data_IF_597915541954
#
_entry.id   IF_597915541954
#
_cell.length_a   1.000
_cell.length_b   1.000
_cell.length_c   1.000
_cell.angle_alpha   90.00
_cell.angle_beta   90.00
_cell.angle_gamma   90.00
#
_symmetry.space_group_name_H-M   'P 1'
#
loop_
_entity.id
_entity.type
_entity.pdbx_description
1 polymer ?
#
# COMPACT_ATOMS: atom_id res chain seq x y z
N UNK A 1 -71.88 47.09 46.13
CA UNK A 1 -71.87 46.24 46.96
C UNK A 1 -71.12 45.23 46.98
N UNK A 2 -70.54 45.10 47.72
CA UNK A 2 -69.82 44.86 48.57
C UNK A 2 -70.35 42.96 49.09
N UNK A 3 -68.90 42.25 49.24
CA UNK A 3 -67.49 42.53 49.48
C UNK A 3 -67.01 40.98 49.52
N UNK A 4 -65.62 41.00 49.73
CA UNK A 4 -64.87 40.23 50.12
C UNK A 4 -64.19 40.51 51.41
N UNK A 5 -63.04 39.78 51.77
CA UNK A 5 -62.07 38.33 51.17
C UNK A 5 -62.24 37.53 51.87
N UNK A 6 -61.33 36.04 52.35
CA UNK A 6 -59.86 36.46 52.84
C UNK A 6 -59.57 35.60 52.18
N UNK A 7 -58.44 35.00 52.79
CA UNK A 7 -57.23 34.41 52.19
C UNK A 7 -56.59 33.84 53.68
N UNK A 8 -56.65 32.18 54.05
CA UNK A 8 -55.18 31.58 54.72
C UNK A 8 -55.07 30.50 54.36
N UNK A 9 -54.26 29.18 54.37
CA UNK A 9 -52.77 29.39 54.26
C UNK A 9 -52.10 28.19 54.37
N UNK A 10 -51.09 28.16 54.24
CA UNK A 10 -49.94 27.09 54.08
C UNK A 10 -50.14 25.38 53.34
N UNK A 11 -49.34 24.60 53.75
CA UNK A 11 -47.58 24.49 53.58
C UNK A 11 -47.47 22.83 53.93
N UNK A 12 -46.87 22.37 52.74
CA UNK A 12 -45.85 21.43 52.81
C UNK A 12 -46.11 19.79 53.23
N UNK A 13 -45.13 19.32 52.62
CA UNK A 13 -45.68 17.48 52.89
C UNK A 13 -46.50 16.71 52.75
N UNK A 14 -46.51 15.48 51.84
CA UNK A 14 -45.30 14.11 52.35
C UNK A 14 -44.43 13.80 51.17
N UNK A 15 -44.45 12.12 51.33
CA UNK A 15 -43.49 11.92 50.01
C UNK A 15 -43.26 10.47 50.01
N UNK A 16 -42.67 10.30 48.93
CA UNK A 16 -42.72 8.32 48.48
C UNK A 16 -43.86 7.64 48.09
N UNK A 17 -43.23 6.86 47.33
CA UNK A 17 -43.77 5.20 47.07
C UNK A 17 -44.94 4.82 46.84
N UNK A 18 -45.66 4.01 46.25
CA UNK A 18 -44.28 2.86 45.67
C UNK A 18 -46.05 2.58 44.67
N UNK A 19 -45.10 1.47 43.77
CA UNK A 19 -45.99 -0.02 43.20
C UNK A 19 -46.47 0.32 41.76
N UNK A 20 -45.36 0.22 40.65
CA UNK A 20 -45.85 -0.71 39.48
C UNK A 20 -46.84 -0.06 38.52
N UNK A 21 -47.69 0.07 37.34
CA UNK A 21 -47.87 -0.85 36.67
C UNK A 21 -47.76 -0.40 35.01
N UNK A 22 -46.99 -1.46 33.88
CA UNK A 22 -46.91 -1.62 32.63
C UNK A 22 -47.16 -0.69 31.83
N UNK A 23 -46.27 0.50 31.51
CA UNK A 23 -46.42 0.88 29.88
C UNK A 23 -45.21 0.44 29.13
N UNK A 24 -45.46 0.08 27.64
CA UNK A 24 -44.98 -1.01 26.85
C UNK A 24 -44.50 0.00 25.46
N UNK A 25 -43.51 -0.31 24.53
CA UNK A 25 -43.36 0.53 23.45
C UNK A 25 -43.05 2.18 23.08
N UNK A 26 -42.02 2.30 22.25
CA UNK A 26 -41.96 3.60 22.02
C UNK A 26 -40.15 4.06 21.87
N UNK A 27 -39.41 2.95 22.41
CA UNK A 27 -37.81 2.83 22.03
C UNK A 27 -37.55 2.66 20.87
N UNK A 28 -37.65 3.31 19.67
CA UNK A 28 -37.27 3.17 18.23
C UNK A 28 -35.98 3.37 18.08
N UNK A 29 -35.06 1.78 18.20
CA UNK A 29 -34.31 1.87 18.07
C UNK A 29 -33.27 2.05 16.73
N UNK A 30 -32.96 3.46 16.46
CA UNK A 30 -32.35 4.10 15.51
C UNK A 30 -31.10 2.69 14.88
N UNK A 31 -30.83 1.90 14.54
CA UNK A 31 -29.65 1.51 13.95
C UNK A 31 -29.12 1.79 12.75
N UNK A 32 -28.40 3.34 13.06
CA UNK A 32 -27.69 3.49 12.49
C UNK A 32 -26.40 2.34 11.89
N UNK A 33 -26.75 1.60 11.00
CA UNK A 33 -25.88 0.96 10.37
C UNK A 33 -25.15 1.72 9.15
N UNK A 34 -23.79 2.17 9.90
CA UNK A 34 -23.08 2.35 8.93
C UNK A 34 -22.59 1.62 7.59
N UNK A 35 -23.40 1.95 6.66
CA UNK A 35 -22.79 1.45 5.33
C UNK A 35 -21.45 1.43 5.45
N UNK A 36 -20.45 0.88 5.28
CA UNK A 36 -19.26 0.37 5.38
C UNK A 36 -19.13 0.83 3.32
N UNK A 37 -18.95 2.32 3.12
CA UNK A 37 -19.09 2.68 1.56
C UNK A 37 -17.45 1.95 1.11
N UNK A 38 -17.61 0.97 0.52
CA UNK A 38 -16.13 0.28 0.19
C UNK A 38 -15.39 1.40 -0.37
N UNK A 39 -14.21 1.56 0.30
CA UNK A 39 -13.34 2.65 0.46
C UNK A 39 -12.49 2.52 -1.40
N UNK A 40 -12.65 4.04 -2.08
CA UNK A 40 -11.94 4.03 -3.46
C UNK A 40 -10.28 3.69 -3.31
N UNK A 41 -10.21 2.65 -4.43
CA UNK A 41 -8.70 2.24 -4.44
C UNK A 41 -7.74 2.81 -3.87
N UNK A 42 -7.42 4.16 -4.72
CA UNK A 42 -6.35 4.88 -4.08
C UNK A 42 -7.13 6.77 -4.32
N UNK A 43 -6.98 7.58 -3.64
CA UNK A 43 -6.71 9.22 -4.10
C UNK A 43 -5.79 10.10 -4.02
N UNK A 44 -6.24 10.66 -5.14
CA UNK A 44 -5.03 12.00 -4.98
C UNK A 44 -5.02 12.97 -3.80
N UNK A 45 -3.81 13.17 -2.99
CA UNK A 45 -4.39 14.52 -1.84
C UNK A 45 -3.40 15.60 -1.73
N UNK A 46 -4.06 16.33 -2.33
CA UNK A 46 -3.88 17.74 -1.84
C UNK A 46 -3.91 18.63 -0.32
N UNK A 47 -3.27 19.87 -0.06
CA UNK A 47 -3.19 20.62 0.98
C UNK A 47 -5.04 20.50 2.01
N UNK A 48 -5.90 20.57 1.05
CA UNK A 48 -7.44 20.33 1.71
C UNK A 48 -8.03 19.79 0.98
N UNK A 49 -7.42 18.40 0.15
CA UNK A 49 -8.63 18.10 -0.72
C UNK A 49 -8.12 16.55 -0.92
N UNK A 50 -9.20 15.16 -0.80
CA UNK A 50 -8.99 13.86 -1.14
C UNK A 50 -9.74 13.60 -2.35
N UNK A 51 -8.76 13.37 -3.59
CA UNK A 51 -10.13 12.73 -4.79
C UNK A 51 -9.63 12.16 -5.01
N UNK A 52 -10.87 10.71 -5.37
CA UNK A 52 -10.82 9.79 -5.83
C UNK A 52 -10.09 9.47 -7.30
N UNK A 53 -9.73 8.15 -7.27
CA UNK A 53 -8.87 8.02 -8.49
C UNK A 53 -10.06 7.26 -9.65
N UNK A 54 -10.01 7.57 -10.67
CA UNK A 54 -10.37 6.78 -11.73
C UNK A 54 -9.92 5.41 -12.09
N UNK A 55 -10.32 4.48 -12.02
CA UNK A 55 -9.71 3.01 -12.99
C UNK A 55 -8.80 3.10 -14.01
N UNK A 56 -8.48 3.91 -14.89
CA UNK A 56 -7.38 4.30 -15.74
C UNK A 56 -7.34 5.58 -15.22
N UNK A 57 -6.12 5.98 -14.52
CA UNK A 57 -5.07 7.10 -14.54
C UNK A 57 -4.24 7.61 -15.47
N UNK A 58 -4.10 7.02 -16.42
CA UNK A 58 -2.78 6.87 -17.79
C UNK A 58 -2.87 8.26 -17.86
N UNK A 59 -4.12 9.23 -17.96
CA UNK A 59 -4.57 10.81 -18.38
C UNK A 59 -3.94 11.67 -17.58
N UNK A 60 -3.89 11.20 -16.08
CA UNK A 60 -3.79 12.18 -14.99
C UNK A 60 -1.99 13.37 -15.24
N UNK A 61 -2.58 14.05 -14.74
CA UNK A 61 -1.10 14.95 -14.62
C UNK A 61 -0.20 14.26 -13.10
N UNK A 62 0.86 14.64 -13.78
CA UNK A 62 1.49 13.56 -12.62
C UNK A 62 1.79 14.10 -11.50
N UNK A 63 1.41 15.46 -10.92
CA UNK A 63 1.30 16.46 -10.17
C UNK A 63 0.34 15.62 -8.82
N UNK A 64 -0.60 15.03 -9.13
CA UNK A 64 -1.57 14.58 -8.69
C UNK A 64 -1.38 13.33 -8.23
N UNK A 65 -0.19 12.60 -8.80
CA UNK A 65 -0.56 11.18 -9.04
C UNK A 65 1.34 11.30 -7.85
N UNK A 66 1.82 11.97 -7.01
CA UNK A 66 2.99 12.52 -6.57
C UNK A 66 2.19 11.52 -5.09
N UNK A 67 1.45 12.31 -4.46
CA UNK A 67 0.84 12.07 -3.36
C UNK A 67 -0.40 10.96 -3.23
N UNK A 68 -0.22 9.77 -3.18
CA UNK A 68 -1.33 8.87 -3.22
C UNK A 68 -1.67 8.46 -1.52
N UNK A 69 -3.42 8.96 -1.14
CA UNK A 69 -3.74 7.91 -0.13
C UNK A 69 -4.29 6.92 -0.54
N UNK A 70 -3.87 5.75 -0.36
CA UNK A 70 -4.67 4.58 -0.68
C UNK A 70 -5.98 4.31 0.20
N UNK A 71 -6.99 3.78 -0.35
CA UNK A 71 -8.37 3.54 0.20
C UNK A 71 -8.22 2.05 1.49
N UNK A 72 -8.88 1.69 2.68
CA UNK A 72 -8.70 0.87 3.43
C UNK A 72 -9.04 -0.05 2.71
N UNK A 73 -8.16 -1.18 3.28
CA UNK A 73 -8.27 -2.61 2.86
C UNK A 73 -8.41 -3.80 4.23
N UNK A 74 -9.25 -4.86 4.58
CA UNK A 74 -9.60 -5.91 5.33
C UNK A 74 -9.91 -6.95 4.71
N UNK A 75 -9.24 -7.18 3.36
CA UNK A 75 -9.38 -9.08 2.59
C UNK A 75 -8.07 -9.11 2.93
N UNK A 76 -7.60 -10.78 1.87
CA UNK A 76 -6.86 -11.57 2.34
C UNK A 76 -5.59 -10.36 1.43
N UNK A 77 -4.18 -10.15 2.39
CA UNK A 77 -2.86 -9.75 1.72
C UNK A 77 -2.16 -10.66 1.56
N UNK A 78 -2.06 -10.36 -0.17
CA UNK A 78 -0.98 -11.08 -1.06
C UNK A 78 0.29 -11.06 -0.19
N UNK A 79 1.11 -12.44 -0.31
CA UNK A 79 2.61 -11.90 -0.26
C UNK A 79 3.06 -11.89 -1.53
N UNK A 80 3.69 -10.75 -1.59
CA UNK A 80 4.69 -10.59 -2.50
C UNK A 80 5.65 -10.15 -2.17
N UNK A 81 7.23 -10.47 -3.05
CA UNK A 81 8.48 -10.26 -3.01
C UNK A 81 8.83 -9.15 -3.74
N UNK A 82 9.59 -8.12 -3.31
CA UNK A 82 10.04 -7.48 -4.55
C UNK A 82 11.35 -7.17 -4.91
N UNK A 83 11.41 -7.42 -5.92
CA UNK A 83 12.84 -7.92 -6.87
C UNK A 83 13.65 -6.18 -6.73
N UNK A 84 14.93 -6.56 -6.83
CA UNK A 84 15.83 -5.47 -7.32
C UNK A 84 15.47 -4.63 -8.63
N UNK A 85 15.77 -3.33 -8.44
CA UNK A 85 15.01 -2.73 -9.18
C UNK A 85 16.44 -2.12 -9.97
N UNK A 86 15.47 -3.22 -11.31
CA UNK A 86 17.36 -2.88 -12.85
C UNK A 86 17.04 -1.49 -13.69
N UNK A 87 18.30 -1.00 -14.03
CA UNK A 87 18.32 -0.03 -14.40
C UNK A 87 18.61 -0.24 -15.61
N UNK A 88 18.28 0.11 -16.50
CA UNK A 88 18.65 -0.33 -17.95
C UNK A 88 18.60 1.58 -19.00
N UNK A 89 18.37 2.24 -18.57
CA UNK A 89 18.31 3.64 -18.85
C UNK A 89 19.87 3.92 -19.38
N UNK A 90 20.25 4.73 -20.17
CA UNK A 90 21.36 4.56 -20.69
C UNK A 90 22.08 6.30 -19.68
N UNK A 91 21.40 6.88 -19.22
CA UNK A 91 21.85 7.64 -18.35
C UNK A 91 22.85 8.30 -17.36
N UNK A 92 23.62 8.93 -17.27
CA UNK A 92 25.13 8.66 -16.96
C UNK A 92 25.37 10.15 -15.31
N UNK A 93 24.17 10.60 -15.24
CA UNK A 93 24.02 11.58 -14.33
C UNK A 93 22.55 12.20 -13.89
N UNK A 94 23.10 12.37 -12.46
CA UNK A 94 22.36 13.04 -11.52
C UNK A 94 22.36 14.51 -10.92
N UNK A 95 21.01 15.62 -10.81
CA UNK A 95 21.48 16.99 -10.44
C UNK A 95 20.74 16.59 -8.91
N UNK A 96 20.74 17.36 -7.94
CA UNK A 96 19.84 17.76 -6.82
C UNK A 96 20.28 19.09 -6.39
N UNK A 97 19.53 19.78 -5.76
CA UNK A 97 19.63 21.17 -4.88
C UNK A 97 19.88 21.22 -3.75
N UNK A 98 20.58 21.45 -2.78
CA UNK A 98 20.88 21.73 -1.79
C UNK A 98 19.45 22.48 -0.88
N UNK A 99 19.47 22.63 0.35
CA UNK A 99 18.63 23.66 1.13
C UNK A 99 19.07 24.77 1.03
N UNK A 100 20.49 25.24 0.54
CA UNK A 100 21.29 26.18 0.46
C UNK A 100 21.00 26.87 -0.70
N UNK A 101 20.73 26.11 -1.88
CA UNK A 101 20.88 26.32 -3.51
C UNK A 101 21.77 26.05 -4.30
N UNK A 102 22.86 25.47 -3.21
CA UNK A 102 24.04 25.05 -3.97
C UNK A 102 23.39 23.64 -4.88
N UNK A 103 24.24 23.52 -6.38
CA UNK A 103 23.74 22.23 -7.25
C UNK A 103 24.51 21.31 -7.52
N UNK A 104 24.17 20.46 -6.91
CA UNK A 104 25.02 18.19 -6.64
C UNK A 104 24.94 18.02 -7.68
N UNK A 105 25.72 17.70 -9.13
CA UNK A 105 25.35 17.11 -9.69
C UNK A 105 26.64 15.97 -9.77
N UNK A 106 26.29 14.45 -9.56
CA UNK A 106 26.84 13.30 -9.53
C UNK A 106 26.85 12.96 -11.14
N UNK A 107 27.90 12.62 -11.86
CA UNK A 107 28.37 12.10 -13.13
C UNK A 107 28.98 10.80 -12.51
N UNK A 108 29.09 9.54 -13.50
CA UNK A 108 29.18 8.46 -13.14
C UNK A 108 30.09 7.87 -14.48
N UNK A 109 30.76 7.41 -14.54
CA UNK A 109 31.72 7.15 -15.98
C UNK A 109 31.21 6.23 -16.75
N UNK A 110 29.88 5.13 -16.14
CA UNK A 110 29.40 4.42 -16.91
C UNK A 110 27.24 4.35 -17.27
N UNK A 111 26.99 4.32 -18.12
CA UNK A 111 25.63 4.78 -18.52
C UNK A 111 24.37 4.15 -17.43
N UNK A 112 25.10 3.30 -16.87
CA UNK A 112 23.93 2.29 -16.14
C UNK A 112 23.80 2.97 -14.31
N UNK A 113 24.53 3.58 -14.16
CA UNK A 113 24.77 3.81 -13.07
C UNK A 113 23.81 4.97 -12.36
N UNK A 114 22.80 5.35 -12.61
CA UNK A 114 21.92 6.45 -12.22
C UNK A 114 21.90 5.85 -10.82
N UNK A 115 21.70 6.52 -9.76
CA UNK A 115 21.51 5.61 -8.36
C UNK A 115 20.14 5.14 -7.89
N UNK A 116 19.68 4.17 -8.41
CA UNK A 116 18.27 3.59 -8.39
C UNK A 116 17.82 3.09 -6.82
N UNK A 117 19.42 2.98 -6.26
CA UNK A 117 19.13 2.78 -4.73
C UNK A 117 18.25 3.97 -4.30
N UNK A 118 17.25 3.12 -3.39
CA UNK A 118 16.12 3.66 -3.25
C UNK A 118 15.24 3.88 -3.71
N UNK A 119 14.76 3.28 -5.22
CA UNK A 119 13.85 2.94 -5.91
C UNK A 119 12.77 1.78 -5.32
N UNK A 120 13.02 1.14 -5.24
CA UNK A 120 12.94 -0.13 -4.18
C UNK A 120 12.15 0.39 -2.69
N UNK A 121 13.12 0.95 -2.04
CA UNK A 121 12.04 1.39 -1.07
C UNK A 121 10.64 2.38 -1.05
N UNK A 122 10.76 2.72 -2.31
CA UNK A 122 9.64 3.41 -2.78
C UNK A 122 8.52 2.34 -2.96
N UNK A 123 8.91 1.15 -3.92
CA UNK A 123 7.92 0.43 -4.53
C UNK A 123 7.51 -0.36 -2.98
N UNK A 124 8.39 -0.41 -2.36
CA UNK A 124 7.85 -1.24 -0.46
C UNK A 124 6.87 -0.72 -0.22
N UNK A 125 7.27 1.11 0.22
CA UNK A 125 6.89 1.70 1.20
C UNK A 125 5.15 1.99 0.63
N UNK A 126 5.23 2.28 -1.19
CA UNK A 126 3.91 2.25 -1.33
C UNK A 126 2.66 1.09 -1.53
N UNK A 127 3.40 -0.13 -1.53
CA UNK A 127 3.04 -1.13 -1.61
C UNK A 127 2.30 -1.59 0.02
N UNK A 128 3.25 -0.91 1.05
CA UNK A 128 2.77 -1.28 2.44
C UNK A 128 1.64 -0.58 2.54
N UNK A 129 1.79 0.57 2.17
CA UNK A 129 0.47 1.48 2.52
C UNK A 129 -0.31 0.99 1.72
N UNK A 130 -0.47 0.27 0.68
CA UNK A 130 -1.67 -0.23 -0.03
C UNK A 130 -2.55 -0.82 0.46
N UNK A 131 -1.93 -1.45 2.00
CA UNK A 131 -2.74 -2.21 2.99
C UNK A 131 -3.06 -3.67 2.46
N UNK A 132 -2.88 -3.76 0.97
CA UNK A 132 -3.05 -5.19 0.44
C UNK A 132 -2.16 -6.34 0.07
N UNK A 133 -0.83 -5.99 0.91
CA UNK A 133 0.32 -6.58 0.34
C UNK A 133 1.02 -7.05 2.07
N UNK A 134 1.46 -8.59 1.63
CA UNK A 134 2.42 -8.39 2.63
C UNK A 134 3.79 -8.79 2.20
N UNK A 135 4.60 -7.81 2.44
CA UNK A 135 6.07 -7.84 1.86
C UNK A 135 6.60 -8.79 2.39
N UNK A 136 7.37 -9.00 1.51
CA UNK A 136 9.14 -10.58 1.93
C UNK A 136 10.07 -10.34 1.58
N UNK A 137 11.28 -10.03 2.03
CA UNK A 137 12.66 -9.84 1.56
C UNK A 137 12.95 -10.98 0.67
N UNK A 138 13.74 -10.25 -0.59
CA UNK A 138 14.42 -11.25 -1.74
C UNK A 138 15.95 -10.37 -2.00
N UNK A 139 15.64 -9.19 -1.94
CA UNK A 139 16.96 -8.26 -2.21
C UNK A 139 18.31 -8.64 -0.94
N UNK A 140 17.87 -8.86 0.49
CA UNK A 140 18.28 -8.50 1.60
C UNK A 140 18.51 -10.35 1.63
N UNK A 141 17.83 -11.56 0.85
CA UNK A 141 18.00 -12.96 1.02
C UNK A 141 18.94 -13.43 1.56
N UNK A 142 20.16 -13.43 0.85
CA UNK A 142 21.08 -13.91 1.21
C UNK A 142 21.85 -13.46 2.25
N UNK A 143 21.59 -12.25 2.87
CA UNK A 143 21.61 -12.16 4.25
C UNK A 143 20.72 -12.52 5.69
N UNK A 144 19.37 -13.08 5.28
CA UNK A 144 18.73 -13.23 6.21
C UNK A 144 18.83 -14.97 6.15
N UNK A 145 19.55 -15.51 4.98
CA UNK A 145 19.94 -17.19 5.14
C UNK A 145 21.22 -17.10 5.95
N UNK A 146 22.46 -16.33 5.89
CA UNK A 146 23.61 -16.07 6.74
C UNK A 146 23.21 -16.51 8.13
N UNK A 147 22.77 -15.37 8.79
CA UNK A 147 22.06 -15.59 9.95
C UNK A 147 21.42 -16.54 10.26
N UNK A 148 20.71 -17.10 9.49
CA UNK A 148 20.71 -18.84 9.94
C UNK A 148 21.00 -19.87 10.15
N UNK A 149 22.53 -19.47 9.51
CA UNK A 149 23.63 -20.12 9.46
C UNK A 149 24.22 -20.18 10.54
N UNK A 150 24.37 -18.61 11.36
CA UNK A 150 25.13 -18.55 12.27
C UNK A 150 24.17 -19.63 13.79
N UNK A 151 23.25 -19.23 13.38
CA UNK A 151 22.14 -20.33 14.24
C UNK A 151 22.98 -21.85 14.18
N UNK A 152 22.65 -22.40 12.84
CA UNK A 152 23.03 -23.47 12.62
C UNK A 152 24.67 -23.90 13.31
N UNK A 153 25.34 -22.79 13.30
CA UNK A 153 27.16 -22.98 13.19
C UNK A 153 27.46 -22.98 15.22
N UNK A 154 26.27 -22.94 15.56
CA UNK A 154 26.22 -22.30 17.58
C UNK A 154 26.92 -20.99 17.54
N UNK A 155 26.70 -20.25 16.90
CA UNK A 155 27.49 -19.12 17.54
C UNK A 155 26.48 -17.89 17.98
N UNK A 156 25.08 -18.34 17.96
CA UNK A 156 24.01 -17.51 18.76
C UNK A 156 23.89 -17.81 20.12
N UNK A 157 23.44 -16.60 20.82
CA UNK A 157 23.28 -17.18 22.45
C UNK A 157 22.02 -17.61 22.44
N UNK A 158 21.84 -18.57 23.30
CA UNK A 158 19.86 -18.53 24.04
C UNK A 158 19.50 -17.82 24.50
N UNK A 159 18.23 -17.11 24.20
CA UNK A 159 17.31 -18.11 23.82
C UNK A 159 16.84 -17.39 22.45
N UNK A 160 17.88 -16.65 21.83
CA UNK A 160 17.71 -15.59 20.84
C UNK A 160 18.01 -16.11 19.20
N UNK A 161 17.73 -17.23 19.51
CA UNK A 161 17.58 -18.20 18.27
C UNK A 161 16.89 -18.20 17.01
N UNK A 162 16.83 -17.61 15.89
CA UNK A 162 16.14 -17.95 14.84
C UNK A 162 15.73 -19.18 14.34
N UNK A 163 14.90 -19.84 13.96
CA UNK A 163 14.36 -21.12 13.30
C UNK A 163 14.77 -21.16 12.01
N UNK A 164 16.22 -22.26 11.80
CA UNK A 164 16.70 -21.99 10.25
C UNK A 164 15.77 -22.89 9.26
N UNK A 165 15.68 -22.41 8.14
CA UNK A 165 14.49 -22.92 6.99
C UNK A 165 13.14 -22.07 7.14
N UNK A 166 12.71 -21.17 7.67
CA UNK A 166 11.65 -20.34 8.14
C UNK A 166 11.94 -19.48 6.88
N UNK A 167 11.95 -19.05 5.87
CA UNK A 167 12.05 -18.03 4.76
C UNK A 167 10.70 -18.76 4.03
N UNK A 168 10.02 -17.72 4.15
CA UNK A 168 8.71 -16.92 3.44
C UNK A 168 8.70 -16.63 2.16
N UNK A 169 7.62 -17.91 1.41
CA UNK A 169 7.43 -17.50 -0.25
C UNK A 169 6.78 -16.92 -0.29
N UNK A 170 6.71 -16.06 -1.89
CA UNK A 170 6.01 -15.27 -2.03
C UNK A 170 4.53 -15.94 -2.82
N UNK A 171 3.56 -15.17 -3.34
CA UNK A 171 2.68 -15.90 -3.89
C UNK A 171 2.93 -15.07 -5.31
N UNK A 172 3.31 -13.82 -5.51
CA UNK A 172 3.78 -12.97 -6.68
C UNK A 172 5.26 -12.65 -6.37
N UNK A 173 6.07 -12.34 -7.38
CA UNK A 173 7.29 -11.40 -7.70
C UNK A 173 6.75 -10.18 -8.54
N UNK A 174 7.69 -9.14 -7.65
CA UNK A 174 7.37 -7.80 -8.54
C UNK A 174 8.79 -7.55 -9.24
N UNK A 175 8.57 -6.99 -10.30
CA UNK A 175 10.26 -6.44 -10.78
C UNK A 175 9.60 -5.21 -11.39
N UNK A 176 10.48 -4.21 -11.22
CA UNK A 176 10.57 -2.75 -11.65
C UNK A 176 12.04 -2.83 -12.55
N UNK A 177 11.70 -2.13 -13.74
CA UNK A 177 13.18 -2.08 -14.08
C UNK A 177 12.85 -0.47 -14.96
N UNK A 178 13.86 0.22 -14.63
CA UNK A 178 13.89 1.76 -15.31
C UNK A 178 14.19 1.60 -16.85
N UNK A 179 13.48 1.71 -17.80
CA UNK A 179 13.94 1.94 -19.09
C UNK A 179 14.25 2.55 -19.96
N UNK A 180 13.60 4.05 -18.95
CA UNK A 180 14.19 5.86 -19.70
C UNK A 180 14.50 6.20 -18.07
N UNK A 181 15.35 7.71 -17.81
CA UNK A 181 15.82 8.40 -17.32
C UNK A 181 16.61 10.05 -17.96
N UNK A 182 15.51 10.60 -17.92
CA UNK A 182 15.83 11.96 -18.14
C UNK A 182 15.77 13.32 -17.55
N UNK A 183 17.24 13.71 -17.08
CA UNK A 183 16.99 15.04 -16.08
C UNK A 183 17.36 16.37 -17.06
N UNK A 184 16.38 16.74 -17.89
CA UNK A 184 16.70 17.85 -18.53
C UNK A 184 17.01 19.20 -17.70
N UNK A 185 18.08 19.52 -17.19
CA UNK A 185 18.01 21.13 -16.73
C UNK A 185 18.65 22.56 -17.76
N UNK A 186 17.39 23.26 -18.37
CA UNK A 186 17.96 24.49 -18.97
C UNK A 186 19.09 25.24 -18.82
N UNK A 187 20.16 25.14 -18.74
CA UNK A 187 21.92 25.59 -18.42
C UNK A 187 22.50 25.41 -18.79
N UNK A 188 22.73 26.07 -20.27
CA UNK A 188 23.56 26.38 -21.53
C UNK A 188 24.68 25.45 -21.50
N UNK A 189 25.12 24.56 -22.09
CA UNK A 189 26.35 24.45 -22.85
C UNK A 189 26.55 23.67 -24.07
N UNK A 190 25.92 24.98 -25.38
CA UNK A 190 25.88 24.35 -26.82
C UNK A 190 26.82 24.86 -26.99
N UNK A 191 27.90 24.55 -27.88
CA UNK A 191 28.83 24.95 -28.50
C UNK A 191 29.76 25.28 -27.70
N UNK A 192 31.48 25.50 -28.05
CA UNK A 192 32.24 26.05 -28.04
C UNK A 192 32.51 27.43 -28.24
N UNK A 193 34.10 28.19 -28.07
CA UNK A 193 34.14 29.32 -28.56
C UNK A 193 33.98 30.72 -28.07
N UNK A 194 33.35 30.75 -26.75
CA UNK A 194 33.09 31.99 -25.84
C UNK A 194 34.01 31.71 -24.44
N UNK A 195 35.16 31.27 -24.26
CA UNK A 195 36.28 31.32 -23.09
C UNK A 195 36.64 32.70 -23.64
N UNK A 196 36.01 33.95 -23.35
CA UNK A 196 36.90 35.25 -24.05
C UNK A 196 35.50 36.62 -23.56
N UNK A 197 37.18 37.06 -22.33
CA UNK A 197 37.25 38.17 -22.22
C UNK A 197 35.96 39.03 -21.90
N UNK A 198 34.66 38.81 -21.44
CA UNK A 198 33.50 39.39 -21.12
C UNK A 198 32.91 39.19 -19.49
N UNK A 199 33.35 39.59 -18.46
CA UNK A 199 34.42 40.79 -18.45
C UNK A 199 34.48 42.07 -18.51
N UNK A 200 33.14 42.49 -17.80
CA UNK A 200 32.71 43.79 -16.95
C UNK A 200 31.29 43.60 -16.84
N UNK A 201 31.02 44.09 -15.45
CA UNK A 201 29.90 44.75 -15.16
C UNK A 201 28.83 44.88 -15.44
N UNK A 202 27.79 43.98 -14.25
CA UNK A 202 27.11 44.81 -13.95
C UNK A 202 26.26 44.36 -12.60
N UNK A 203 26.58 45.22 -11.74
CA UNK A 203 26.20 45.45 -10.22
C UNK A 203 25.02 45.71 -10.08
N UNK A 204 24.30 44.75 -8.83
CA UNK A 204 23.03 45.29 -8.35
C UNK A 204 21.87 44.81 -9.37
N UNK A 205 20.93 44.70 -8.37
CA UNK A 205 18.95 44.75 -8.91
C UNK A 205 18.60 43.69 -9.49
N UNK A 206 18.21 41.93 -9.00
CA UNK A 206 16.79 42.19 -9.28
C UNK A 206 16.60 41.12 -10.43
N UNK A 207 17.44 39.89 -10.46
CA UNK A 207 16.89 38.91 -11.46
C UNK A 207 16.57 37.61 -11.22
N UNK A 208 15.73 36.73 -10.93
CA UNK A 208 15.62 35.22 -10.18
C UNK A 208 15.30 34.89 -11.64
N UNK A 209 16.51 33.95 -12.03
CA UNK A 209 16.50 32.94 -13.11
C UNK A 209 16.26 31.49 -12.50
N UNK A 210 14.60 31.71 -13.86
CA UNK A 210 13.79 30.59 -13.21
C UNK A 210 14.88 29.51 -14.05
N UNK A 211 15.60 28.25 -13.35
CA UNK A 211 15.86 27.06 -14.11
C UNK A 211 14.95 26.42 -14.83
N UNK A 212 14.23 26.10 -15.68
CA UNK A 212 13.29 25.28 -16.57
C UNK A 212 13.90 23.60 -16.40
N UNK A 213 13.51 23.63 -15.36
CA UNK A 213 13.87 21.89 -14.99
C UNK A 213 12.72 21.07 -15.56
N UNK A 214 13.36 19.61 -16.37
CA UNK A 214 12.27 18.16 -16.88
C UNK A 214 13.01 17.33 -16.33
N UNK A 215 12.09 16.48 -15.99
CA UNK A 215 12.54 15.01 -15.32
C UNK A 215 11.45 13.86 -16.66
N UNK A 216 11.98 13.25 -16.72
CA UNK A 216 11.40 12.31 -17.46
C UNK A 216 12.05 10.74 -16.95
N UNK A 217 10.68 10.12 -16.81
CA UNK A 217 11.06 8.46 -16.56
C UNK A 217 10.00 7.47 -17.16
N UNK A 218 11.19 6.29 -17.71
CA UNK A 218 10.24 4.84 -18.22
C UNK A 218 10.26 4.06 -17.52
N UNK A 219 9.51 3.45 -17.11
CA UNK A 219 9.53 2.50 -15.86
C UNK A 219 8.48 0.88 -16.44
N UNK A 220 9.09 -0.44 -16.88
CA UNK A 220 8.39 -1.85 -16.81
C UNK A 220 8.24 -2.16 -15.70
N UNK A 221 6.84 -2.06 -15.60
CA UNK A 221 6.36 -2.84 -14.27
C UNK A 221 6.17 -4.71 -14.37
N UNK A 222 6.49 -5.38 -14.04
CA UNK A 222 5.95 -6.91 -14.02
C UNK A 222 5.50 -7.54 -12.53
N UNK A 223 4.40 -8.27 -12.91
CA UNK A 223 4.33 -9.35 -11.80
C UNK A 223 4.31 -10.63 -12.17
N UNK A 224 4.98 -11.43 -11.65
CA UNK A 224 5.23 -12.58 -12.13
C UNK A 224 5.03 -13.93 -10.83
N UNK A 225 5.00 -14.78 -11.63
CA UNK A 225 4.38 -15.92 -10.57
C UNK A 225 5.10 -16.77 -10.01
N UNK A 226 5.87 -17.02 -9.23
CA UNK A 226 7.30 -18.00 -8.86
C UNK A 226 6.97 -19.39 -9.04
N UNK A 227 5.47 -19.89 -8.95
CA UNK A 227 5.89 -21.43 -8.92
C UNK A 227 6.00 -21.43 -10.60
N UNK A 228 5.02 -21.20 -11.44
CA UNK A 228 5.57 -21.56 -12.93
C UNK A 228 6.78 -20.71 -13.48
N UNK A 229 6.93 -19.56 -13.05
CA UNK A 229 7.62 -18.39 -13.46
C UNK A 229 7.08 -17.50 -14.77
N UNK A 230 5.72 -17.35 -14.87
CA UNK A 230 5.05 -16.98 -15.93
C UNK A 230 5.02 -15.65 -15.17
N UNK A 231 4.76 -14.53 -16.57
CA UNK A 231 5.24 -12.87 -16.59
C UNK A 231 3.15 -12.78 -16.58
N UNK A 232 2.22 -13.13 -15.62
CA UNK A 232 1.05 -12.71 -15.74
C UNK A 232 0.77 -11.67 -16.28
N UNK A 233 1.15 -10.40 -15.76
CA UNK A 233 1.13 -8.86 -15.80
C UNK A 233 2.09 -8.25 -16.34
N UNK A 234 1.89 -7.13 -17.20
CA UNK A 234 3.11 -5.96 -17.21
C UNK A 234 2.50 -4.80 -17.62
N UNK A 235 2.97 -3.62 -17.44
CA UNK A 235 2.80 -2.22 -17.84
C UNK A 235 4.21 -1.53 -17.87
N UNK A 236 3.79 -1.02 -19.17
CA UNK A 236 4.68 0.08 -19.40
C UNK A 236 4.53 1.48 -18.37
N UNK A 237 4.99 2.11 -17.68
CA UNK A 237 4.35 3.64 -17.59
C UNK A 237 5.62 4.57 -17.82
N UNK A 238 4.95 5.75 -18.45
CA UNK A 238 5.84 6.71 -19.19
C UNK A 238 5.42 8.09 -17.86
N UNK A 239 5.90 8.72 -17.53
CA UNK A 239 6.06 9.95 -16.25
C UNK A 239 7.14 10.72 -16.56
N UNK A 240 6.35 12.36 -16.66
CA UNK A 240 6.93 13.56 -17.12
C UNK A 240 6.59 14.69 -16.36
N UNK A 241 7.32 15.34 -15.72
CA UNK A 241 7.63 16.95 -14.57
C UNK A 241 7.93 17.24 -15.49
N UNK A 242 7.45 18.72 -16.13
CA UNK A 242 7.73 19.99 -16.49
C UNK A 242 7.88 20.82 -15.51
N UNK A 243 8.51 21.39 -15.13
CA UNK A 243 8.69 22.52 -13.93
C UNK A 243 9.43 22.09 -12.71
N UNK A 244 10.48 22.77 -12.71
CA UNK A 244 10.41 22.64 -11.00
C UNK A 244 10.34 23.77 -10.33
N UNK A 245 9.35 23.65 -9.23
CA UNK A 245 8.73 24.04 -8.66
C UNK A 245 7.48 23.95 -7.48
N UNK A 246 7.17 22.46 -8.21
CA UNK A 246 6.06 21.88 -6.82
C UNK A 246 6.49 21.38 -6.00
N UNK A 247 6.73 22.67 -4.73
CA UNK A 247 6.62 22.31 -3.72
C UNK A 247 5.40 22.01 -2.59
N UNK A 248 4.76 20.63 -2.46
CA UNK A 248 3.55 20.24 -1.58
C UNK A 248 4.28 20.79 -0.46
N UNK A 249 3.63 21.73 0.17
CA UNK A 249 3.57 22.91 0.87
C UNK A 249 3.36 22.50 2.04
N UNK A 250 4.37 22.27 3.03
CA UNK A 250 3.62 22.07 4.70
C UNK A 250 3.00 20.60 5.04
N UNK A 251 2.01 20.47 4.68
CA UNK A 251 1.79 18.75 4.95
C UNK A 251 2.42 17.78 4.16
N UNK A 252 2.93 16.72 5.27
CA UNK A 252 3.99 15.91 4.55
C UNK A 252 3.13 15.15 3.77
N UNK A 253 4.47 15.14 2.94
CA UNK A 253 4.38 13.06 2.04
C UNK A 253 4.01 12.59 3.09
N UNK A 254 2.91 11.63 2.92
CA UNK A 254 2.50 10.42 3.77
C UNK A 254 3.20 9.39 3.74
N UNK A 255 3.91 9.41 3.17
CA UNK A 255 5.56 7.93 3.62
C UNK A 255 5.93 8.31 4.87
N UNK A 256 6.45 7.27 4.34
CA UNK A 256 7.25 6.82 6.44
C UNK A 256 8.14 7.69 6.28
N UNK A 257 7.74 7.80 7.96
CA UNK A 257 9.35 9.08 8.33
C UNK A 257 10.39 8.82 8.50
N UNK A 258 10.98 7.27 8.53
CA UNK A 258 12.45 6.79 8.03
C UNK A 258 12.99 6.94 6.84
N UNK A 259 12.18 7.59 5.81
CA UNK A 259 12.56 7.95 4.66
C UNK A 259 13.46 9.47 4.46
N UNK A 260 13.02 10.38 5.65
CA UNK A 260 12.95 11.65 5.30
C UNK A 260 13.92 12.42 4.58
N UNK A 261 15.39 11.94 5.17
CA UNK A 261 16.65 12.75 5.00
C UNK A 261 16.96 12.29 3.44
N UNK A 262 16.33 11.17 2.98
CA UNK A 262 16.42 10.80 0.81
C UNK A 262 15.57 11.67 0.66
N UNK A 263 14.59 11.05 0.69
CA UNK A 263 13.07 11.67 0.40
C UNK A 263 12.69 13.33 0.01
N UNK A 264 13.36 13.79 1.53
CA UNK A 264 13.17 15.31 1.33
C UNK A 264 14.14 16.25 0.48
N UNK A 265 14.91 15.75 -0.33
CA UNK A 265 15.27 15.87 -1.27
C UNK A 265 15.31 15.45 -2.51
N UNK A 266 14.93 14.34 -2.85
CA UNK A 266 15.09 13.65 -4.02
C UNK A 266 13.41 14.20 -4.33
N UNK A 267 12.51 14.14 -3.82
CA UNK A 267 11.00 14.61 -3.98
C UNK A 267 11.24 15.85 -4.46
N UNK A 268 11.80 17.20 -4.70
CA UNK A 268 11.84 18.40 -4.80
C UNK A 268 12.12 18.26 -6.48
N UNK A 269 13.30 17.66 -6.83
CA UNK A 269 13.74 17.95 -7.88
C UNK A 269 12.55 17.34 -9.13
N UNK A 270 12.23 17.35 -10.51
CA UNK A 270 11.59 17.26 -11.69
C UNK A 270 11.54 15.12 -11.56
N UNK A 271 13.00 15.00 -11.85
CA UNK A 271 13.23 13.96 -12.04
C UNK A 271 12.67 12.75 -10.79
N UNK A 272 12.88 13.42 -9.33
CA UNK A 272 12.50 12.32 -8.03
C UNK A 272 10.99 12.07 -8.29
N UNK A 273 10.54 13.76 -8.76
CA UNK A 273 8.78 13.75 -8.75
C UNK A 273 8.13 12.94 -9.84
N UNK A 274 8.98 12.89 -11.11
CA UNK A 274 8.58 11.67 -12.48
C UNK A 274 8.67 10.12 -11.80
N UNK A 275 9.44 9.70 -10.90
CA UNK A 275 10.22 8.64 -10.32
C UNK A 275 9.17 8.23 -9.33
N UNK A 276 8.90 8.87 -8.45
CA UNK A 276 7.69 8.91 -7.61
C UNK A 276 6.25 8.23 -8.04
N UNK A 277 5.91 9.46 -9.34
CA UNK A 277 4.29 9.18 -9.50
C UNK A 277 4.32 8.30 -10.30
N UNK A 278 5.38 8.05 -11.53
CA UNK A 278 5.47 6.58 -12.42
C UNK A 278 5.52 5.15 -11.23
N UNK A 279 6.21 5.45 -10.17
CA UNK A 279 5.96 4.47 -9.15
C UNK A 279 4.46 4.20 -8.55
N UNK A 280 3.95 5.22 -7.61
CA UNK A 280 2.69 5.29 -7.90
C UNK A 280 1.69 5.00 -8.76
N UNK A 281 1.79 4.98 -10.23
CA UNK A 281 0.70 4.61 -11.53
C UNK A 281 1.05 3.12 -11.73
N UNK A 282 2.28 2.76 -11.48
CA UNK A 282 2.69 1.54 -11.86
C UNK A 282 1.86 0.28 -10.51
N UNK A 283 1.96 1.14 -9.26
CA UNK A 283 1.67 0.00 -8.06
C UNK A 283 0.13 0.10 -8.17
N UNK A 284 -0.78 0.90 -8.92
CA UNK A 284 -1.93 1.63 -9.40
C UNK A 284 -2.64 0.41 -10.04
N UNK A 285 -1.84 0.24 -10.91
CA UNK A 285 -1.80 -0.94 -12.17
C UNK A 285 -1.82 -2.39 -11.52
N UNK A 286 -0.74 -2.48 -11.14
CA UNK A 286 -0.15 -4.21 -10.26
C UNK A 286 -1.55 -4.31 -8.98
N UNK A 287 -1.98 -3.48 -8.23
CA UNK A 287 -2.89 -3.46 -7.29
C UNK A 287 -4.18 -4.02 -8.33
N UNK A 288 -5.01 -3.36 -9.20
CA UNK A 288 -5.72 -3.70 -10.00
C UNK A 288 -5.59 -4.94 -10.22
N UNK A 289 -4.42 -5.77 -10.83
CA UNK A 289 -4.51 -6.86 -11.03
C UNK A 289 -4.38 -8.34 -9.74
N UNK A 290 -3.67 -7.54 -8.80
CA UNK A 290 -3.32 -8.69 -7.56
C UNK A 290 -5.18 -8.69 -7.06
N UNK A 291 -5.74 -7.88 -7.67
CA UNK A 291 -7.06 -7.61 -7.52
C UNK A 291 -7.39 -7.72 -5.38
N UNK A 292 -8.38 -7.75 -5.31
CA UNK A 292 -8.96 -8.38 -4.39
C UNK A 292 -8.88 -9.81 -3.88
N UNK A 293 -8.55 -10.35 -2.87
CA UNK A 293 -8.41 -11.92 -2.48
C UNK A 293 -9.66 -11.82 -1.51
N UNK A 294 -10.59 -12.56 -1.77
CA UNK A 294 -11.20 -13.17 0.05
C UNK A 294 -9.96 -13.53 1.28
N UNK A 295 -10.41 -13.34 2.55
CA UNK A 295 -9.53 -13.22 3.50
C UNK A 295 -9.41 -14.90 3.64
N UNK A 296 -8.15 -15.53 3.78
CA UNK A 296 -8.02 -16.46 3.16
C UNK A 296 -6.46 -16.63 4.36
N UNK A 297 -6.49 -18.40 4.73
CA UNK A 297 -5.31 -18.93 5.63
C UNK A 297 -4.99 -20.40 5.34
N UNK A 298 -4.84 -20.85 6.50
CA UNK A 298 -4.68 -22.12 6.66
C UNK A 298 -4.66 -22.74 8.38
N UNK A 299 -5.01 -24.15 8.21
CA UNK A 299 -5.82 -24.69 9.75
C UNK A 299 -4.21 -24.82 10.82
N UNK A 300 -4.03 -24.36 11.25
CA UNK A 300 -3.03 -24.86 12.31
C UNK A 300 -3.05 -26.49 13.43
N UNK A 301 -4.35 -26.40 13.79
CA UNK A 301 -4.67 -27.48 14.18
C UNK A 301 -5.85 -27.37 14.41
N UNK A 302 -6.73 -29.16 14.97
CA UNK A 302 -8.60 -28.69 14.75
C UNK A 302 -8.24 -29.60 16.11
N UNK A 303 -9.25 -28.95 17.76
CA UNK A 303 -9.53 -29.68 18.93
C UNK A 303 -11.10 -29.97 19.18
N UNK A 304 -11.17 -31.35 18.92
CA UNK A 304 -13.09 -31.25 18.17
C UNK A 304 -13.88 -30.76 17.51
N UNK A 305 -14.61 -29.86 17.77
CA UNK A 305 -15.04 -28.94 17.05
C UNK A 305 -14.69 -27.22 17.06
N UNK A 306 -13.08 -27.06 17.61
CA UNK A 306 -12.58 -25.78 17.80
C UNK A 306 -11.57 -26.12 16.71
N UNK A 307 -11.32 -25.02 15.78
CA UNK A 307 -10.12 -25.18 14.91
C UNK A 307 -9.13 -23.46 15.09
N UNK A 308 -8.32 -23.89 15.31
CA UNK A 308 -7.03 -22.66 15.14
C UNK A 308 -6.50 -22.27 13.67
N UNK A 309 -6.47 -21.13 13.39
CA UNK A 309 -6.27 -20.43 12.10
C UNK A 309 -5.36 -19.55 12.30
N UNK A 310 -4.13 -19.48 10.89
CA UNK A 310 -3.48 -18.57 11.07
C UNK A 310 -3.81 -17.15 9.94
N UNK A 311 -4.48 -16.82 10.93
CA UNK A 311 -5.47 -15.35 9.83
C UNK A 311 -6.16 -14.63 11.77
N UNK A 312 -5.72 -13.46 11.73
CA UNK A 312 -5.93 -12.74 12.94
C UNK A 312 -7.00 -11.47 12.61
N UNK A 313 -7.11 -10.64 13.44
CA UNK A 313 -7.85 -9.44 13.24
C UNK A 313 -7.97 -8.50 12.09
N UNK A 314 -6.21 -8.88 11.61
CA UNK A 314 -5.86 -8.22 10.73
C UNK A 314 -6.52 -8.33 8.98
N UNK A 315 -7.43 -9.34 9.36
CA UNK A 315 -7.32 -10.48 8.01
C UNK A 315 -9.24 -10.72 8.31
N UNK A 316 -9.40 -11.29 8.96
CA UNK A 316 -10.58 -11.60 9.86
C UNK A 316 -11.36 -11.55 11.22
N UNK A 317 -13.13 -11.11 10.84
CA UNK A 317 -13.95 -10.46 12.03
C UNK A 317 -14.46 -11.80 12.36
N UNK A 318 -14.75 -10.91 13.70
CA UNK A 318 -15.50 -12.22 15.26
C UNK A 318 -17.05 -12.75 14.28
N UNK A 319 -17.69 -13.49 14.40
CA UNK A 319 -18.90 -14.38 13.55
C UNK A 319 -18.27 -14.45 12.24
N UNK A 320 -17.40 -14.27 11.73
CA UNK A 320 -17.18 -14.05 9.91
C UNK A 320 -16.99 -15.73 9.62
N UNK A 321 -17.82 -16.23 8.44
CA UNK A 321 -18.18 -17.77 8.02
C UNK A 321 -16.56 -17.65 6.94
N UNK A 322 -15.80 -19.14 7.14
CA UNK A 322 -15.17 -19.24 6.34
C UNK A 322 -15.21 -20.45 5.81
N UNK A 323 -14.95 -21.02 4.25
CA UNK A 323 -15.11 -22.72 3.67
C UNK A 323 -13.91 -22.74 4.49
N UNK A 324 -13.50 -24.07 4.47
CA UNK A 324 -12.96 -25.21 4.77
C UNK A 324 -12.43 -25.68 3.01
N UNK A 325 -11.25 -25.55 2.36
CA UNK A 325 -10.79 -26.62 1.38
C UNK A 325 -9.32 -27.53 1.44
N UNK A 326 -9.92 -28.62 0.71
CA UNK A 326 -8.47 -29.58 0.99
C UNK A 326 -7.68 -29.52 -0.54
N UNK A 327 -6.45 -28.84 -0.72
CA UNK A 327 -5.59 -29.57 -1.81
C UNK A 327 -5.51 -30.84 -1.95
N UNK A 328 -6.61 -31.15 -3.10
CA UNK A 328 -6.13 -32.32 -3.81
C UNK A 328 -4.72 -32.85 -4.73
N UNK A 329 -5.51 -33.73 -5.48
CA UNK A 329 -4.08 -33.69 -6.92
C UNK A 329 -3.80 -32.88 -7.24
N UNK A 330 -2.71 -32.29 -7.84
CA UNK A 330 -1.79 -31.73 -8.92
C UNK A 330 -1.96 -31.88 -10.22
N UNK A 331 -2.27 -30.85 -11.16
CA UNK A 331 -2.67 -30.61 -12.20
C UNK A 331 -2.01 -30.41 -13.12
N UNK A 332 -0.80 -30.91 -13.57
CA UNK A 332 0.05 -31.05 -14.12
C UNK A 332 0.13 -31.06 -15.85
N UNK A 333 0.03 -30.05 -16.49
CA UNK A 333 -0.05 -30.22 -17.97
C UNK A 333 0.86 -31.36 -18.53
N UNK A 334 0.08 -32.13 -19.71
CA UNK A 334 1.02 -33.00 -19.84
C UNK A 334 1.98 -33.24 -21.18
N UNK A 335 1.94 -32.07 -21.97
CA UNK A 335 2.73 -31.61 -23.09
C UNK A 335 3.69 -30.66 -22.75
N UNK A 336 3.50 -29.72 -21.31
CA UNK A 336 4.68 -28.90 -20.59
C UNK A 336 5.42 -29.16 -19.50
N UNK A 337 4.57 -30.23 -18.50
CA UNK A 337 4.93 -30.69 -17.32
C UNK A 337 4.45 -29.82 -16.39
N UNK A 338 4.22 -28.46 -16.71
CA UNK A 338 3.58 -27.12 -15.83
C UNK A 338 2.93 -27.68 -14.80
N UNK A 339 3.06 -27.32 -13.53
CA UNK A 339 1.58 -27.40 -12.76
C UNK A 339 0.86 -26.30 -12.85
N UNK A 340 -0.39 -26.70 -13.53
CA UNK A 340 -1.67 -25.33 -13.65
C UNK A 340 -2.08 -25.58 -12.46
N UNK A 341 -1.45 -25.59 -10.92
CA UNK A 341 -2.45 -25.98 -9.70
C UNK A 341 -2.86 -27.44 -9.62
N UNK A 342 -4.01 -26.99 -8.18
CA UNK A 342 -4.61 -28.43 -8.33
C UNK A 342 -5.92 -28.25 -7.54
N UNK A 343 -6.24 -29.36 -8.01
CA UNK A 343 -8.25 -29.66 -7.39
C UNK A 343 -8.16 -29.34 -6.05
N UNK A 344 -9.09 -28.57 -5.41
CA UNK A 344 -9.92 -28.23 -4.28
C UNK A 344 -10.72 -28.87 -4.08
N UNK A 345 -10.85 -29.75 -2.63
CA UNK A 345 -12.41 -30.02 -2.49
C UNK A 345 -12.83 -29.19 -0.64
N UNK A 346 -14.26 -29.02 -1.26
CA UNK A 346 -14.91 -28.52 0.38
C UNK A 346 -15.31 -29.13 1.08
N UNK A 347 -14.15 -28.93 2.44
CA UNK A 347 -14.80 -29.72 3.55
C UNK A 347 -15.40 -29.59 4.56
N UNK A 348 -16.14 -28.12 4.61
CA UNK A 348 -16.83 -27.55 5.45
C UNK A 348 -16.99 -25.99 5.46
N UNK A 349 -17.41 -25.75 6.86
CA UNK A 349 -17.80 -24.35 7.01
C UNK A 349 -17.26 -24.40 8.56
N UNK A 350 -16.34 -22.98 8.73
CA UNK A 350 -16.32 -22.76 10.30
C UNK A 350 -16.76 -21.08 10.74
N UNK A 351 -17.22 -21.07 11.94
CA UNK A 351 -17.84 -19.27 12.09
C UNK A 351 -16.21 -19.20 13.23
N UNK A 352 -15.46 -18.05 13.08
CA UNK A 352 -14.79 -17.27 13.90
C UNK A 352 -15.62 -16.72 15.15
N UNK A 353 -15.05 -17.36 16.44
CA UNK A 353 -15.29 -17.43 17.32
C UNK A 353 -14.56 -16.38 18.26
N UNK A 354 -13.29 -16.68 18.42
CA UNK A 354 -12.05 -15.38 19.36
C UNK A 354 -11.40 -15.10 18.22
N UNK A 355 -11.04 -14.23 18.15
CA UNK A 355 -9.58 -13.59 17.75
C UNK A 355 -8.55 -13.04 18.70
N UNK A 356 -7.24 -13.08 17.65
CA UNK A 356 -6.08 -12.76 18.12
C UNK A 356 -5.37 -11.89 16.72
N UNK A 357 -4.00 -11.15 17.36
CA UNK A 357 -3.73 -10.01 16.21
C UNK A 357 -3.22 -11.34 15.22
N UNK A 358 -3.33 -12.16 15.47
CA UNK A 358 -2.13 -13.11 14.24
C UNK A 358 -2.89 -14.18 14.54
N UNK A 359 -3.77 -14.86 14.87
CA UNK A 359 -4.44 -16.25 14.58
C UNK A 359 -5.26 -16.14 15.46
N UNK A 360 -6.69 -16.95 15.11
CA UNK A 360 -8.44 -17.05 15.67
C UNK A 360 -8.47 -18.25 15.87
N UNK A 361 -9.67 -18.67 16.65
CA UNK A 361 -10.03 -20.06 17.01
C UNK A 361 -11.11 -19.49 16.17
N UNK A 362 -12.04 -20.90 16.20
CA UNK A 362 -13.16 -20.87 14.62
C UNK A 362 -13.72 -22.64 15.09
N UNK A 363 -15.32 -22.27 15.26
CA UNK A 363 -16.16 -23.38 15.72
C UNK A 363 -16.54 -23.89 14.04
N UNK A 364 -16.89 -25.01 14.22
CA UNK A 364 -16.90 -25.55 13.06
C UNK A 364 -18.59 -25.70 12.75
N UNK A 365 -18.98 -25.28 11.34
CA UNK A 365 -20.73 -24.82 11.30
C UNK A 365 -21.18 -26.23 10.59
N UNK A 366 -20.46 -26.84 9.69
CA UNK A 366 -20.67 -27.99 8.58
C UNK A 366 -19.58 -28.24 7.79
N UNK A 367 -20.39 -29.71 7.24
CA UNK A 367 -19.41 -30.52 6.86
C UNK A 367 -19.07 -31.84 7.64
N UNK A 368 -18.77 -32.91 7.08
CA UNK A 368 -18.75 -34.27 7.51
C UNK A 368 -17.33 -35.05 7.70
N UNK A 369 -16.59 -34.78 6.66
CA UNK A 369 -15.31 -35.38 6.54
C UNK A 369 -13.93 -34.25 7.67
N UNK A 370 -13.09 -35.34 8.33
CA UNK A 370 -12.57 -34.56 9.05
C UNK A 370 -11.49 -33.15 8.69
N UNK A 371 -11.11 -32.08 9.44
CA UNK A 371 -10.74 -30.88 8.63
C UNK A 371 -9.00 -31.51 9.54
N UNK A 372 -8.12 -31.28 8.60
CA UNK A 372 -6.33 -31.43 8.43
C UNK A 372 -6.22 -30.03 8.36
N UNK A 373 -4.93 -30.31 9.16
CA UNK A 373 -3.44 -29.07 9.64
C UNK A 373 -3.07 -29.09 8.17
N UNK A 374 -3.33 -27.77 7.70
CA UNK A 374 -2.90 -27.37 6.45
C UNK A 374 -3.92 -27.50 5.46
N UNK A 375 -5.06 -28.03 5.41
CA UNK A 375 -6.20 -27.51 5.24
C UNK A 375 -6.32 -25.79 5.16
N UNK A 376 -6.99 -25.58 3.73
CA UNK A 376 -6.95 -23.72 3.67
C UNK A 376 -8.04 -23.58 3.59
N UNK A 377 -8.72 -22.22 4.78
CA UNK A 377 -9.67 -21.51 4.82
C UNK A 377 -9.94 -20.57 4.22
N UNK A 378 -10.74 -20.13 3.52
CA UNK A 378 -11.32 -18.86 2.68
C UNK A 378 -12.98 -18.32 3.45
N UNK A 379 -12.78 -16.61 3.27
CA UNK A 379 -13.70 -16.53 3.34
C UNK A 379 -15.23 -16.41 2.56
N UNK A 380 -16.16 -16.82 3.12
CA UNK A 380 -17.52 -16.90 2.45
C UNK A 380 -17.64 -15.16 2.12
N UNK A 381 -17.26 -14.27 2.89
CA UNK A 381 -17.71 -12.50 2.38
C UNK A 381 -16.94 -12.64 0.76
N UNK A 382 -18.12 -12.20 -0.03
CA UNK A 382 -16.55 -11.37 -1.30
C UNK A 382 -15.89 -9.96 -0.65
N UNK A 383 -14.92 -10.86 -1.58
CA UNK A 383 -13.55 -9.70 -1.88
C UNK A 383 -14.11 -8.60 -1.64
N UNK A 384 -14.00 -7.48 -0.90
CA UNK A 384 -14.32 -6.02 -1.71
C UNK A 384 -13.51 -5.62 -2.51
N UNK A 385 -14.85 -5.55 -3.28
CA UNK A 385 -14.70 -4.83 -5.00
C UNK A 385 -14.11 -3.89 -4.81
N UNK A 386 -12.86 -4.03 -5.58
CA UNK A 386 -12.18 -2.10 -5.68
C UNK A 386 -12.94 -1.60 -6.56
N UNK A 387 -13.10 -0.80 -5.66
CA UNK A 387 -14.32 1.05 -5.92
C UNK A 387 -13.00 1.95 -6.67
N UNK A 388 -13.75 2.63 -7.36
CA UNK A 388 -13.28 3.67 -8.50
C UNK A 388 -13.93 4.37 -8.99
N UNK A 389 -13.38 6.22 -9.08
CA UNK A 389 -14.09 6.57 -9.70
C UNK A 389 -14.72 6.79 -10.63
N UNK A 390 -15.81 7.10 -10.87
CA UNK A 390 -16.62 7.45 -12.01
C UNK A 390 -15.91 7.77 -13.37
N UNK A 391 -14.95 9.20 -12.86
CA UNK A 391 -14.14 9.75 -13.92
C UNK A 391 -13.16 10.80 -12.67
N UNK A 392 -12.41 11.17 -13.79
CA UNK A 392 -11.20 12.13 -12.94
C UNK A 392 -11.80 13.52 -12.61
N UNK A 393 -12.25 13.92 -11.52
CA UNK A 393 -12.99 15.55 -10.97
C UNK A 393 -11.52 15.66 -10.82
N UNK A 394 -10.93 16.97 -11.61
CA UNK A 394 -9.61 17.61 -11.28
C UNK A 394 -9.68 18.57 -10.71
N UNK A 395 -8.96 18.69 -9.30
CA UNK A 395 -9.32 19.42 -8.47
C UNK A 395 -8.88 20.61 -8.28
N UNK A 396 -9.37 21.91 -7.86
CA UNK A 396 -8.94 23.47 -7.98
C UNK A 396 -8.11 24.10 -7.60
N UNK A 397 -7.80 25.17 -7.43
CA UNK A 397 -6.26 25.72 -7.01
C UNK A 397 -5.72 25.93 -5.85
N UNK A 398 -6.33 24.97 -4.62
CA UNK A 398 -6.05 24.77 -3.79
C UNK A 398 -5.37 23.15 -3.33
N UNK A 399 -5.23 22.49 -4.96
CA UNK A 399 -4.55 21.14 -3.99
C UNK A 399 -2.88 21.24 -3.66
#
# INVERSE_FOLDING_TARGET
MTGGPPMLKQSLAKQRNDGWTREFAGLLLLLCSGLATADYLAYAVGQKSRVPLPENIDHIEVKYLLNLAWGEYNGAKSRVGVLGVDNNSSSASFTSAGADGSTYTWSYDNANTVPVNGIEAIVIDVMNQSGRFRLVERNVLNQVLKEQDLVTSGRIAQPSVAKTGNVLGAQYLVQVVVTDYEAKTSGSSGGGLVGGLLGSRVPALGGVGLQKGEGRVGMNFRLINPETSEIIYTKQVESIVKESGLLLGGAGFTGSAALGGFFGNFSKTPIGQAVIAGINKGMYELVKQVGAAAASGSVIKTEGNRVWLNVGSDVVKSGEILKVRRRGEELIDPDTGISLGSTETEIGQLRISELAEKFSIADRVSGGSPINRGDKVVSTMAAPSLQYAASWEKPGRSF
#
